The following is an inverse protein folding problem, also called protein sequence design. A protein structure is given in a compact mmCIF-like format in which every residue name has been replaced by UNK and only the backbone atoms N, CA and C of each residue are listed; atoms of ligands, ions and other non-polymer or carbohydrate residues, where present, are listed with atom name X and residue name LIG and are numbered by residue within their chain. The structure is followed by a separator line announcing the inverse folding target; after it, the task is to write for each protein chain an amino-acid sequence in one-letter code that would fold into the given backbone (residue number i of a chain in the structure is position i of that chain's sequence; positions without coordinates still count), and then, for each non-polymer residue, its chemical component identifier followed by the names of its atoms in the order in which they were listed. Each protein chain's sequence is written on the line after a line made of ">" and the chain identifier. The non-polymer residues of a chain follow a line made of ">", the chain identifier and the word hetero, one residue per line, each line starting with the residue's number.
data_IF_279567250672
#
_entry.id   IF_279567250672
#
_cell.length_a   1.000
_cell.length_b   1.000
_cell.length_c   1.000
_cell.angle_alpha   90.00
_cell.angle_beta   90.00
_cell.angle_gamma   90.00
#
_symmetry.space_group_name_H-M   'P 1'
#
loop_
_entity.id
_entity.type
_entity.pdbx_description
1 polymer ?
#
# COMPACT_ATOMS: atom_id res chain seq x y z
N UNK A 1 -1.06 -1.68 -21.05
CA UNK A 1 -0.72 -1.86 -19.11
C UNK A 1 -2.58 -2.21 -18.65
N UNK A 2 -2.49 -1.53 -18.43
CA UNK A 2 -3.79 -0.90 -17.03
C UNK A 2 -4.88 -2.08 -18.01
N UNK A 3 -5.63 -2.10 -19.06
CA UNK A 3 -6.42 -2.97 -19.47
C UNK A 3 -6.11 -4.14 -19.73
N UNK A 4 -4.97 -5.05 -20.01
CA UNK A 4 -4.62 -6.32 -19.70
C UNK A 4 -4.52 -6.71 -18.23
N UNK A 5 -3.89 -6.00 -17.23
CA UNK A 5 -4.43 -6.29 -16.34
C UNK A 5 -5.50 -6.22 -15.28
N UNK A 6 -6.44 -5.66 -15.92
CA UNK A 6 -7.93 -5.87 -15.36
C UNK A 6 -8.86 -6.99 -16.16
N UNK A 7 -7.79 -7.69 -17.38
CA UNK A 7 -8.36 -8.54 -18.41
C UNK A 7 -8.23 -9.77 -17.66
N UNK A 8 -6.47 -9.92 -17.44
CA UNK A 8 -6.53 -10.91 -16.88
C UNK A 8 -6.83 -11.48 -15.73
N UNK A 9 -7.01 -10.02 -14.61
CA UNK A 9 -7.96 -10.41 -12.96
C UNK A 9 -9.13 -10.93 -13.68
N UNK A 10 -10.05 -10.19 -14.36
CA UNK A 10 -11.28 -10.74 -15.04
C UNK A 10 -11.46 -12.30 -15.02
N UNK A 11 -10.14 -12.14 -15.99
CA UNK A 11 -10.74 -13.48 -16.29
C UNK A 11 -9.82 -14.94 -15.52
N UNK A 12 -9.01 -14.38 -14.09
CA UNK A 12 -8.83 -15.20 -13.04
C UNK A 12 -10.23 -15.43 -12.04
N UNK A 13 -10.93 -14.60 -12.17
CA UNK A 13 -12.02 -14.23 -11.24
C UNK A 13 -13.03 -15.48 -11.98
N UNK A 14 -13.14 -15.41 -12.95
CA UNK A 14 -14.02 -16.32 -14.03
C UNK A 14 -13.26 -17.44 -13.94
N UNK A 15 -12.32 -17.88 -13.64
CA UNK A 15 -11.94 -19.12 -13.77
C UNK A 15 -12.25 -20.25 -12.33
N UNK A 16 -12.47 -19.22 -11.02
CA UNK A 16 -12.92 -19.39 -9.96
C UNK A 16 -14.34 -19.84 -9.73
N UNK A 17 -14.90 -19.01 -10.59
CA UNK A 17 -16.59 -19.29 -10.55
C UNK A 17 -17.35 -19.90 -11.17
N UNK A 18 -16.42 -19.97 -12.86
CA UNK A 18 -16.90 -21.00 -14.08
C UNK A 18 -15.78 -22.15 -13.62
N UNK A 19 -16.24 -23.01 -13.01
CA UNK A 19 -15.28 -24.39 -13.62
C UNK A 19 -15.54 -25.56 -13.91
N UNK A 20 -16.19 -25.16 -15.16
CA UNK A 20 -15.86 -26.45 -16.09
C UNK A 20 -14.51 -25.89 -17.07
N UNK A 21 -14.63 -24.10 -17.23
CA UNK A 21 -14.28 -23.66 -18.22
C UNK A 21 -12.82 -23.14 -17.20
N UNK A 22 -12.29 -23.71 -16.15
CA UNK A 22 -10.97 -22.89 -15.52
C UNK A 22 -9.74 -22.86 -16.18
N UNK A 23 -9.25 -23.85 -16.69
CA UNK A 23 -7.98 -24.18 -17.25
C UNK A 23 -8.06 -22.73 -18.37
N UNK A 24 -9.10 -23.03 -19.38
CA UNK A 24 -9.23 -21.57 -20.25
C UNK A 24 -8.99 -20.61 -20.19
N UNK A 25 -9.63 -20.22 -18.58
CA UNK A 25 -9.94 -18.96 -18.38
C UNK A 25 -8.37 -18.33 -17.72
N UNK A 26 -7.73 -19.79 -17.20
CA UNK A 26 -6.42 -19.44 -16.52
C UNK A 26 -5.37 -19.26 -17.75
N UNK A 27 -5.26 -19.79 -18.64
CA UNK A 27 -4.87 -19.58 -19.37
C UNK A 27 -4.81 -17.94 -20.29
N UNK A 28 -5.83 -17.68 -20.52
CA UNK A 28 -6.81 -16.41 -21.19
C UNK A 28 -6.10 -15.31 -20.02
N UNK A 29 -6.12 -15.37 -18.87
CA UNK A 29 -5.31 -14.81 -17.75
C UNK A 29 -3.92 -14.40 -17.96
N UNK A 30 -3.26 -15.21 -17.64
CA UNK A 30 -1.88 -15.53 -17.93
C UNK A 30 -1.38 -14.82 -19.48
N UNK A 31 -1.92 -15.54 -20.54
CA UNK A 31 -2.02 -14.16 -21.95
C UNK A 31 -2.17 -12.96 -21.69
N UNK A 32 -3.08 -12.49 -21.17
CA UNK A 32 -3.27 -10.84 -20.58
C UNK A 32 -2.33 -10.86 -19.75
N UNK A 33 -1.53 -10.89 -18.62
CA UNK A 33 -0.99 -10.94 -17.65
C UNK A 33 1.00 -10.59 -18.74
N UNK A 34 0.59 -11.50 -19.45
CA UNK A 34 1.88 -11.86 -20.68
C UNK A 34 1.93 -9.98 -21.34
N UNK A 35 0.66 -9.48 -21.42
CA UNK A 35 1.31 -8.16 -22.34
C UNK A 35 1.45 -6.95 -21.40
N UNK A 36 0.80 -7.37 -20.10
CA UNK A 36 1.74 -6.04 -19.51
C UNK A 36 3.44 -5.67 -19.18
N UNK A 37 3.75 -4.84 -20.16
CA UNK A 37 4.85 -4.68 -20.35
C UNK A 37 5.93 -3.34 -19.48
N UNK A 38 6.45 -3.17 -19.22
CA UNK A 38 7.27 -1.73 -19.32
C UNK A 38 7.15 -1.31 -18.02
N UNK A 39 6.71 -1.87 -16.69
CA UNK A 39 6.53 -1.33 -15.37
C UNK A 39 7.18 -2.75 -15.02
N UNK A 40 8.18 -1.93 -13.35
CA UNK A 40 8.89 -2.85 -12.40
C UNK A 40 8.50 -2.23 -11.03
N UNK A 41 8.72 -3.53 -9.98
CA UNK A 41 8.94 -2.82 -8.75
C UNK A 41 9.55 -2.00 -8.50
N UNK A 42 8.93 -0.89 -7.45
CA UNK A 42 9.79 -0.14 -6.52
C UNK A 42 10.47 -0.69 -5.25
N UNK A 43 11.87 -0.35 -5.28
CA UNK A 43 13.11 -0.57 -4.66
C UNK A 43 12.51 0.00 -3.09
N UNK A 44 12.02 1.21 -3.17
CA UNK A 44 10.94 1.46 -1.99
C UNK A 44 9.30 1.86 -1.60
N UNK A 45 9.06 0.50 -1.34
CA UNK A 45 7.50 0.17 -1.29
C UNK A 45 6.63 1.35 -0.51
N UNK A 46 7.25 2.09 0.51
CA UNK A 46 6.52 2.96 1.36
C UNK A 46 5.76 4.07 0.13
N UNK A 47 7.36 4.85 -0.50
CA UNK A 47 6.91 5.93 -1.40
C UNK A 47 5.68 6.12 -2.71
N UNK A 48 5.08 4.29 -2.58
CA UNK A 48 3.74 4.29 -3.71
C UNK A 48 2.72 5.05 -2.97
N UNK A 49 3.00 5.15 -1.44
CA UNK A 49 1.47 5.07 -0.60
C UNK A 49 1.69 6.46 0.22
N UNK A 50 2.62 7.15 0.14
CA UNK A 50 3.17 8.76 1.03
C UNK A 50 2.88 10.18 -0.04
N UNK A 51 3.05 9.47 -1.20
CA UNK A 51 2.34 10.68 -2.20
C UNK A 51 4.25 11.22 -2.42
N UNK A 52 5.07 10.47 -2.32
CA UNK A 52 6.47 11.12 -2.52
C UNK A 52 6.64 10.87 -4.83
N UNK A 53 6.26 9.10 -5.07
CA UNK A 53 6.22 8.36 -5.72
C UNK A 53 5.38 8.42 -6.97
N UNK A 54 4.56 9.42 -7.19
CA UNK A 54 3.22 9.35 -8.24
C UNK A 54 3.77 8.92 -9.15
N UNK A 55 2.81 8.01 -10.08
CA UNK A 55 3.22 7.58 -11.36
C UNK A 55 4.06 6.74 -11.43
N UNK A 56 4.79 5.93 -10.54
CA UNK A 56 6.04 5.16 -10.52
C UNK A 56 6.05 4.11 -11.31
N UNK A 57 6.71 3.46 -11.93
CA UNK A 57 7.44 2.39 -12.45
C UNK A 57 6.47 1.04 -11.96
N UNK A 58 5.91 0.90 -10.86
CA UNK A 58 5.13 0.31 -10.57
C UNK A 58 3.94 0.21 -10.40
N UNK A 59 3.42 1.89 -10.77
CA UNK A 59 2.01 1.96 -11.40
C UNK A 59 1.41 1.95 -12.71
N UNK A 60 0.61 1.06 -12.69
CA UNK A 60 -0.44 0.20 -14.07
C UNK A 60 -1.76 1.44 -13.95
N UNK A 61 -2.39 1.49 -12.34
CA UNK A 61 -3.48 2.72 -12.41
C UNK A 61 -3.45 3.28 -11.36
N UNK A 62 -4.01 4.72 -11.77
CA UNK A 62 -3.45 4.93 -9.98
C UNK A 62 -4.65 6.31 -10.29
N UNK A 63 -6.04 6.22 -9.37
CA UNK A 63 -6.38 8.01 -8.56
C UNK A 63 -5.89 9.04 -8.51
N UNK A 64 -5.92 10.21 -9.52
CA UNK A 64 -4.60 11.43 -9.19
C UNK A 64 -5.17 12.26 -8.53
N UNK A 65 -4.69 13.02 -7.37
CA UNK A 65 -4.87 13.89 -6.73
C UNK A 65 -3.79 15.00 -6.56
N UNK A 66 -4.41 16.17 -6.31
CA UNK A 66 -3.60 17.35 -6.72
C UNK A 66 -4.24 18.54 -5.56
N UNK A 67 -2.97 19.37 -4.74
CA UNK A 67 -3.62 20.33 -3.94
C UNK A 67 -3.65 21.25 -5.16
N UNK A 68 -3.49 21.43 -6.24
CA UNK A 68 -3.36 22.03 -6.67
C UNK A 68 -5.17 23.14 -6.92
N UNK A 69 -5.04 24.00 -6.76
CA UNK A 69 -6.91 24.65 -7.11
C UNK A 69 -6.84 25.73 -8.32
N UNK A 70 -5.91 25.23 -9.37
CA UNK A 70 -6.09 26.31 -10.54
C UNK A 70 -7.57 25.85 -10.84
N UNK A 71 -7.74 26.96 -11.75
CA UNK A 71 -9.15 27.30 -12.17
C UNK A 71 -10.40 26.73 -11.76
N UNK A 72 -10.32 27.06 -10.37
CA UNK A 72 -11.16 26.35 -9.28
C UNK A 72 -11.39 24.77 -9.20
N UNK A 73 -10.40 23.81 -9.35
CA UNK A 73 -10.50 22.67 -9.61
C UNK A 73 -10.25 22.29 -7.75
N UNK A 74 -10.73 20.74 -7.56
CA UNK A 74 -10.83 20.60 -6.46
C UNK A 74 -10.09 19.12 -6.10
N UNK A 75 -8.86 18.57 -6.68
CA UNK A 75 -9.04 16.98 -6.69
C UNK A 75 -8.02 16.98 -5.37
N UNK A 76 -8.24 17.34 -4.36
CA UNK A 76 -7.62 16.95 -2.79
C UNK A 76 -8.19 15.75 -1.92
N UNK A 77 -8.07 15.10 -1.07
CA UNK A 77 -8.41 14.54 -0.35
C UNK A 77 -8.31 14.61 1.22
N UNK A 78 -8.83 14.14 2.09
CA UNK A 78 -8.60 13.73 3.52
C UNK A 78 -8.20 12.46 3.70
N UNK A 79 -8.52 11.45 2.87
CA UNK A 79 -7.99 9.79 2.97
C UNK A 79 -7.07 10.01 4.43
N UNK A 80 -5.99 10.33 4.51
CA UNK A 80 -4.74 10.71 5.72
C UNK A 80 -5.62 11.10 6.55
N UNK A 81 -6.55 11.56 7.09
CA UNK A 81 -7.36 11.96 7.73
C UNK A 81 -7.95 10.88 8.33
N UNK A 82 -8.56 10.40 7.24
CA UNK A 82 -9.52 9.41 7.78
C UNK A 82 -9.04 8.00 7.91
N UNK A 83 -7.58 7.39 7.66
CA UNK A 83 -7.27 6.05 7.63
C UNK A 83 -6.13 6.70 9.06
N UNK A 84 -6.01 7.71 9.49
CA UNK A 84 -5.21 8.21 10.19
C UNK A 84 -5.60 7.60 11.92
N UNK A 85 -4.73 7.56 13.29
CA UNK A 85 -5.36 7.75 14.30
C UNK A 85 -5.27 8.98 15.20
N UNK A 86 -5.73 9.42 16.30
CA UNK A 86 -6.17 10.90 16.82
C UNK A 86 -4.61 11.31 17.50
N UNK A 87 -3.63 10.59 17.69
CA UNK A 87 -2.18 10.92 18.29
C UNK A 87 -1.83 11.56 17.03
N UNK A 88 -1.68 11.06 15.96
CA UNK A 88 -1.44 11.72 14.61
C UNK A 88 -2.16 12.64 13.92
N UNK A 89 -3.60 12.96 14.63
CA UNK A 89 -4.12 14.03 14.23
C UNK A 89 -5.49 13.15 13.02
N UNK A 90 -5.75 12.06 13.05
CA UNK A 90 -6.48 11.92 12.26
C UNK A 90 -7.55 11.64 12.96
N UNK A 91 -8.83 10.58 12.37
CA UNK A 91 -10.44 10.31 12.71
C UNK A 91 -10.53 9.29 13.11
N UNK A 92 -9.56 8.23 13.45
CA UNK A 92 -9.58 6.69 14.00
C UNK A 92 -11.01 6.01 13.43
N UNK A 93 -11.11 5.76 11.71
CA UNK A 93 -12.07 5.86 11.76
C UNK A 93 -12.19 3.90 11.06
N UNK A 94 -10.29 3.72 11.02
CA UNK A 94 -10.12 2.31 10.59
C UNK A 94 -8.69 1.94 11.74
N UNK A 95 -8.80 1.32 12.03
CA UNK A 95 -7.33 0.26 12.95
C UNK A 95 -6.99 -0.89 11.91
N UNK A 96 -5.84 -1.11 12.03
CA UNK A 96 -5.30 -2.50 12.15
C UNK A 96 -5.54 -3.46 13.02
N UNK A 97 -6.30 -4.89 12.19
CA UNK A 97 -6.66 -5.92 12.96
C UNK A 97 -5.24 -6.45 13.59
N UNK A 98 -5.75 -6.90 14.71
CA UNK A 98 -5.01 -8.16 15.29
C UNK A 98 -4.37 -9.37 14.15
N UNK A 99 -5.12 -9.36 13.56
CA UNK A 99 -5.07 -10.85 12.19
C UNK A 99 -3.74 -10.30 11.57
N UNK A 100 -4.22 -9.00 10.73
CA UNK A 100 -2.71 -7.99 9.90
C UNK A 100 -1.97 -8.05 10.58
N UNK A 101 -1.52 -7.76 11.85
CA UNK A 101 -0.37 -7.99 12.77
C UNK A 101 0.26 -9.11 12.83
N UNK A 102 -0.41 -10.26 13.14
CA UNK A 102 0.04 -11.75 13.28
C UNK A 102 0.75 -12.24 11.91
N UNK A 103 -0.16 -12.00 10.91
CA UNK A 103 0.74 -12.55 9.57
C UNK A 103 1.80 -11.79 9.16
N UNK A 104 1.75 -10.09 9.23
CA UNK A 104 3.40 -9.62 9.53
C UNK A 104 4.47 -10.21 10.12
N UNK A 105 4.29 -10.41 11.79
CA UNK A 105 4.70 -11.18 12.47
C UNK A 105 5.38 -12.87 12.02
N UNK A 106 4.38 -13.47 11.63
CA UNK A 106 4.27 -14.85 11.32
C UNK A 106 5.82 -15.41 10.65
N UNK A 107 6.30 -15.11 10.02
CA UNK A 107 7.69 -15.30 9.57
C UNK A 107 9.22 -15.18 10.12
N UNK A 108 8.60 -14.39 11.60
CA UNK A 108 9.50 -13.99 12.10
C UNK A 108 10.30 -12.59 12.04
N UNK A 109 11.77 -12.52 12.61
CA UNK A 109 12.87 -11.47 12.02
C UNK A 109 13.60 -11.90 10.90
N UNK A 110 13.35 -12.24 9.95
CA UNK A 110 14.04 -12.84 8.88
C UNK A 110 14.65 -12.26 7.70
N UNK A 111 14.03 -11.06 7.65
CA UNK A 111 14.29 -10.22 6.97
C UNK A 111 15.86 -9.93 6.77
N UNK A 112 16.64 -9.39 5.36
CA UNK A 112 17.67 -8.88 5.42
C UNK A 112 18.35 -8.13 6.03
N UNK A 113 17.81 -7.13 6.92
CA UNK A 113 17.83 -5.97 7.69
C UNK A 113 17.77 -6.76 9.48
N UNK A 114 17.81 -7.66 9.44
CA UNK A 114 17.51 -8.53 11.27
C UNK A 114 15.96 -8.20 11.66
N UNK A 115 15.55 -7.89 10.75
CA UNK A 115 13.82 -7.17 11.99
C UNK A 115 12.55 -8.43 10.69
N UNK A 116 11.57 -7.92 11.06
CA UNK A 116 10.34 -8.21 10.53
C UNK A 116 10.64 -7.66 9.09
N UNK A 117 9.47 -7.95 8.12
CA UNK A 117 9.18 -7.58 6.93
C UNK A 117 9.40 -6.35 6.67
N UNK A 118 9.94 -5.63 6.33
CA UNK A 118 9.89 -4.15 5.69
C UNK A 118 8.57 -3.72 5.18
N UNK A 119 7.76 -4.40 4.63
CA UNK A 119 6.51 -4.22 4.69
C UNK A 119 5.57 -3.64 5.48
N UNK A 120 5.82 -4.72 6.71
CA UNK A 120 5.01 -4.21 8.00
C UNK A 120 5.69 -2.77 8.60
N UNK A 121 6.47 -2.21 8.20
CA UNK A 121 7.05 -0.67 8.83
C UNK A 121 6.70 -0.13 7.86
N UNK A 122 6.56 -0.52 6.67
CA UNK A 122 6.03 0.49 5.66
C UNK A 122 4.33 0.64 5.70
N UNK A 123 3.76 -0.49 6.54
CA UNK A 123 2.59 -0.38 6.17
C UNK A 123 1.82 0.33 7.99
N UNK A 124 2.50 -0.18 8.65
CA UNK A 124 2.55 0.40 10.13
C UNK A 124 2.82 0.73 11.27
N UNK A 125 2.90 1.77 12.25
CA UNK A 125 3.02 2.20 12.93
C UNK A 125 2.86 1.78 14.50
N UNK A 126 4.00 1.20 15.21
CA UNK A 126 3.75 0.18 16.51
C UNK A 126 4.76 0.33 17.12
N UNK A 127 4.57 0.19 18.68
CA UNK A 127 5.89 0.33 19.44
C UNK A 127 6.93 -0.86 19.22
N UNK A 128 8.14 -0.64 18.72
CA UNK A 128 8.99 -1.00 19.00
C UNK A 128 10.40 0.03 18.82
N UNK A 129 11.43 -0.98 19.28
CA UNK A 129 12.75 -0.52 18.89
C UNK A 129 13.05 0.85 17.77
N UNK A 130 12.70 -0.05 16.63
CA UNK A 130 12.92 0.83 15.17
C UNK A 130 12.13 2.12 15.25
N UNK A 131 10.93 2.12 15.78
CA UNK A 131 10.52 3.32 16.06
C UNK A 131 10.78 3.99 17.37
N UNK A 132 11.65 3.70 17.94
CA UNK A 132 12.01 4.30 19.70
C UNK A 132 13.46 4.11 19.47
N UNK A 133 14.44 4.86 18.51
CA UNK A 133 15.62 4.21 18.05
C UNK A 133 16.38 5.72 18.27
N UNK A 134 15.69 7.32 18.86
CA UNK A 134 15.83 8.67 18.71
C UNK A 134 16.37 9.24 17.40
N UNK A 135 15.74 8.05 16.13
CA UNK A 135 16.10 8.76 14.88
C UNK A 135 15.02 9.73 14.38
N UNK A 136 13.89 9.75 15.09
CA UNK A 136 12.77 10.37 14.87
C UNK A 136 11.67 10.25 13.73
N UNK A 137 11.37 8.37 13.76
CA UNK A 137 10.89 7.76 12.45
C UNK A 137 9.49 8.06 12.42
N UNK A 138 8.89 8.51 13.39
CA UNK A 138 7.42 8.92 13.49
C UNK A 138 7.41 10.32 13.31
N UNK A 139 7.54 10.85 12.32
CA UNK A 139 7.72 12.55 12.02
C UNK A 139 8.26 13.31 12.57
N UNK A 140 9.20 12.55 12.83
CA UNK A 140 10.42 13.36 13.52
C UNK A 140 10.85 13.56 15.02
N UNK A 141 10.28 12.60 16.02
CA UNK A 141 9.81 12.19 16.98
C UNK A 141 10.14 10.39 16.79
N UNK A 142 9.83 9.69 18.25
CA UNK A 142 9.83 8.72 18.47
C UNK A 142 8.50 8.41 18.60
N UNK A 143 7.94 6.85 18.58
CA UNK A 143 6.57 6.58 18.80
C UNK A 143 6.42 6.86 20.13
N UNK A 144 6.69 6.61 20.65
CA UNK A 144 6.61 6.66 22.26
C UNK A 144 6.02 8.15 22.62
N UNK A 145 6.85 9.54 22.19
CA UNK A 145 6.34 10.44 22.13
C UNK A 145 5.02 10.97 21.67
N UNK A 146 4.79 10.33 20.53
CA UNK A 146 3.43 10.50 20.05
C UNK A 146 2.26 9.91 20.85
N UNK A 147 2.75 8.01 21.45
CA UNK A 147 1.75 7.50 21.67
C UNK A 147 1.78 7.12 22.89
N UNK A 148 2.53 8.36 23.76
CA UNK A 148 2.58 8.10 25.06
C UNK A 148 2.33 6.47 25.66
N UNK A 149 3.47 6.30 25.44
CA UNK A 149 4.21 4.73 25.35
C UNK A 149 3.10 3.71 25.50
N UNK A 150 1.88 4.12 24.93
CA UNK A 150 0.55 2.63 24.68
C UNK A 150 0.93 2.14 23.57
N UNK A 151 0.58 0.46 24.02
CA UNK A 151 0.81 -0.26 22.55
C UNK A 151 -0.54 -0.17 21.74
N UNK A 152 0.03 1.07 21.25
CA UNK A 152 -1.32 1.40 19.71
C UNK A 152 -0.62 0.58 18.55
N UNK A 153 -1.53 0.18 17.44
CA UNK A 153 -1.10 -0.25 16.20
C UNK A 153 -1.73 0.98 15.35
N UNK A 154 -1.30 1.89 14.64
CA UNK A 154 -2.19 2.79 13.62
C UNK A 154 -1.14 2.36 11.43
N UNK A 155 -2.34 2.68 11.01
CA UNK A 155 -1.92 2.95 9.90
C UNK A 155 -0.78 3.44 9.73
N UNK A 156 0.49 3.14 8.73
CA UNK A 156 1.22 4.41 7.87
C UNK A 156 1.23 4.36 6.23
N UNK A 157 0.74 3.30 5.52
CA UNK A 157 0.37 3.13 4.85
C UNK A 157 -0.64 4.15 4.08
N UNK A 158 -0.90 5.38 3.41
CA UNK A 158 -1.47 6.52 2.89
C UNK A 158 -1.22 7.58 4.11
N UNK A 159 -0.35 7.55 4.84
CA UNK A 159 -0.27 8.76 5.39
C UNK A 159 0.94 9.16 4.55
N UNK A 160 1.67 11.10 4.89
CA UNK A 160 2.27 11.67 4.44
C UNK A 160 3.24 11.17 4.93
N UNK A 161 4.70 11.44 4.09
CA UNK A 161 6.04 11.20 4.40
C UNK A 161 6.72 12.87 5.21
N UNK A 162 6.06 13.32 5.29
CA UNK A 162 6.32 14.75 6.45
C UNK A 162 5.68 15.38 7.60
N UNK A 163 5.94 15.94 8.40
CA UNK A 163 5.52 16.32 9.78
C UNK A 163 4.79 17.17 9.27
N UNK A 164 4.90 18.29 8.21
CA UNK A 164 4.15 19.30 7.25
C UNK A 164 3.21 18.70 6.89
N UNK A 165 3.28 17.39 5.98
CA UNK A 165 2.32 16.89 5.40
C UNK A 165 0.93 16.60 6.05
N UNK A 166 1.40 15.87 7.08
CA UNK A 166 0.53 15.20 8.44
C UNK A 166 -0.15 16.78 9.39
N UNK A 167 0.61 17.76 9.16
CA UNK A 167 -0.37 18.79 9.89
C UNK A 167 -1.34 19.98 8.24
N UNK A 168 -1.27 19.20 7.35
CA UNK A 168 -2.05 19.78 6.11
C UNK A 168 -3.53 19.30 6.43
N UNK A 169 -4.84 20.01 6.26
CA UNK A 169 -6.09 19.25 6.52
C UNK A 169 -6.50 18.42 4.86
N UNK A 170 -5.58 18.79 4.34
CA UNK A 170 -5.97 17.87 3.12
C UNK A 170 -4.17 17.41 2.30
N UNK A 171 -4.50 16.02 2.17
CA UNK A 171 -3.45 15.55 1.20
C UNK A 171 -3.55 15.52 -0.43
N UNK A 172 -2.62 15.14 -1.44
CA UNK A 172 -2.86 14.60 -2.38
C UNK A 172 -1.90 13.46 -2.79
N UNK A 173 -2.33 12.60 -1.65
CA UNK A 173 -1.26 11.15 -2.17
C UNK A 173 -2.33 10.44 -3.07
N UNK A 174 -1.94 9.94 -4.35
CA UNK A 174 -2.34 9.01 -5.45
C UNK A 174 -2.34 7.29 -4.68
N UNK A 175 -4.16 7.30 -5.12
CA UNK A 175 -4.21 5.96 -4.87
C UNK A 175 -4.04 4.77 -6.12
N UNK A 176 -3.12 3.85 -5.75
CA UNK A 176 -3.04 2.98 -6.88
C UNK A 176 -4.17 1.69 -6.65
N UNK A 177 -4.37 1.55 -7.53
CA UNK A 177 -5.50 0.43 -8.11
C UNK A 177 -5.24 -0.45 -8.67
N UNK A 178 -4.14 -0.52 -9.38
CA UNK A 178 -3.59 -1.41 -10.40
C UNK A 178 -1.97 -1.70 -10.28
N UNK A 179 -1.32 -2.24 -9.30
CA UNK A 179 0.19 -2.09 -8.86
C UNK A 179 0.84 -3.10 -10.32
N UNK A 180 2.20 -3.29 -10.30
CA UNK A 180 2.67 -4.50 -11.17
C UNK A 180 2.82 -5.62 -10.32
N UNK A 181 2.72 -5.18 -8.99
CA UNK A 181 3.11 -6.54 -8.11
C UNK A 181 1.64 -7.50 -8.01
N UNK A 182 0.59 -6.91 -8.47
CA UNK A 182 -1.15 -7.21 -8.34
C UNK A 182 -0.75 -8.07 -9.70
N UNK A 183 -0.02 -8.21 -10.51
CA UNK A 183 0.05 -8.39 -11.76
C UNK A 183 1.10 -9.74 -11.59
N UNK A 184 1.95 -9.34 -10.98
CA UNK A 184 2.92 -10.76 -11.03
C UNK A 184 2.17 -11.35 -10.21
N UNK A 185 1.45 -11.45 -8.71
CA UNK A 185 1.14 -12.66 -7.99
C UNK A 185 0.02 -13.03 -8.44
N UNK A 186 -0.89 -12.32 -8.86
CA UNK A 186 -2.32 -12.83 -9.56
C UNK A 186 -1.68 -13.73 -11.18
N UNK A 187 -0.77 -13.74 -11.45
CA UNK A 187 -0.25 -14.00 -12.90
C UNK A 187 0.39 -15.61 -11.71
N UNK A 188 1.21 -15.35 -10.97
CA UNK A 188 1.77 -16.73 -10.03
C UNK A 188 0.86 -17.46 -9.93
N UNK A 189 -0.37 -16.95 -9.20
CA UNK A 189 -1.47 -17.87 -8.64
C UNK A 189 -1.66 -18.94 -9.93
N UNK A 190 -2.36 -17.95 -11.00
CA UNK A 190 -2.83 -18.59 -12.57
C UNK A 190 -1.97 -19.70 -12.91
N UNK A 191 -0.54 -19.65 -12.39
CA UNK A 191 0.48 -20.35 -13.05
C UNK A 191 0.43 -21.75 -11.79
N UNK A 192 0.45 -21.53 -10.60
CA UNK A 192 0.11 -22.82 -9.55
C UNK A 192 -1.43 -23.31 -9.97
N UNK A 193 -2.21 -22.50 -10.25
CA UNK A 193 -3.46 -23.47 -10.20
C UNK A 193 -3.78 -24.32 -11.31
N UNK A 194 -2.74 -24.16 -12.85
CA UNK A 194 -3.14 -24.77 -13.75
C UNK A 194 -2.59 -26.33 -13.87
#
# INVERSE_FOLDING_TARGET
>A
GSAYAYLGFAYLTRAYEEATNKDSYLASAIEAFNQVKGYELVNNFSTMFSGDNKNSKESIFEIQFSMSSANGATYRTQFHRWIGVSELGGWDEILPSQTLISEFKKEGETATTGRYDSRMYATLFFNCDYYNDGNGRVYGYDYNDWFDNKERVAFRKFMPSTYEGLNQNYSAINVPLMRYANVLLMKAEALNEQ
#
